data_IF_142329880065
#
_entry.id   IF_142329880065
#
_cell.length_a   1.000
_cell.length_b   1.000
_cell.length_c   1.000
_cell.angle_alpha   90.00
_cell.angle_beta   90.00
_cell.angle_gamma   90.00
#
_symmetry.space_group_name_H-M   'P 1'
#
loop_
_entity.id
_entity.type
_entity.pdbx_description
1 polymer ?
#
# COMPACT_ATOMS: atom_id res chain seq x y z
N UNK A 1 5.05 -15.20 -9.14
CA UNK A 1 4.34 -13.82 -8.88
C UNK A 1 3.57 -13.42 -9.76
N UNK A 2 2.24 -12.81 -10.25
CA UNK A 2 1.61 -12.07 -11.17
C UNK A 2 1.58 -11.15 -10.87
N UNK A 3 2.86 -10.28 -11.65
CA UNK A 3 3.23 -8.72 -11.51
C UNK A 3 2.44 -8.08 -13.08
N UNK A 4 2.10 -7.27 -12.99
CA UNK A 4 1.46 -6.37 -14.05
C UNK A 4 2.27 -5.35 -13.61
N UNK A 5 2.59 -4.36 -14.93
CA UNK A 5 3.56 -2.75 -15.23
C UNK A 5 2.40 -2.06 -16.38
N UNK A 6 2.54 -0.70 -15.69
CA UNK A 6 1.81 0.36 -16.48
C UNK A 6 2.27 1.37 -15.92
N UNK A 7 1.92 2.08 -17.18
CA UNK A 7 2.76 4.05 -17.34
C UNK A 7 3.78 3.53 -17.95
N UNK A 8 4.41 4.89 -17.66
CA UNK A 8 5.72 5.13 -18.46
C UNK A 8 6.49 6.03 -18.04
N UNK A 9 6.66 6.68 -16.71
CA UNK A 9 7.30 7.81 -15.79
C UNK A 9 8.64 7.39 -15.88
N UNK A 10 9.32 7.73 -15.08
CA UNK A 10 10.47 7.47 -15.28
C UNK A 10 10.72 7.05 -13.22
N UNK A 11 10.01 7.52 -12.59
CA UNK A 11 10.27 6.58 -10.99
C UNK A 11 9.03 5.19 -11.30
N UNK A 12 9.79 4.79 -10.84
CA UNK A 12 8.73 3.17 -10.32
C UNK A 12 8.23 3.40 -9.38
N UNK A 13 6.43 3.23 -9.10
CA UNK A 13 5.65 2.62 -8.00
C UNK A 13 5.88 1.51 -7.61
N UNK A 14 5.81 0.78 -6.72
CA UNK A 14 5.45 -0.58 -6.52
C UNK A 14 4.27 -0.29 -5.54
N UNK A 15 3.02 -0.87 -5.84
CA UNK A 15 2.02 -0.49 -5.64
C UNK A 15 1.53 -1.51 -5.04
N UNK A 16 1.30 -1.53 -3.11
CA UNK A 16 0.60 -2.87 -2.91
C UNK A 16 -0.85 -2.81 -2.16
N UNK A 17 -1.85 -3.45 -2.67
CA UNK A 17 -3.10 -3.92 -2.22
C UNK A 17 -3.66 -3.81 -0.82
N UNK A 18 -5.34 -3.95 -0.38
CA UNK A 18 -5.22 -4.34 0.81
C UNK A 18 -5.45 -6.08 1.13
N UNK A 19 -6.08 -6.45 2.31
CA UNK A 19 -6.19 -7.78 2.80
C UNK A 19 -7.19 -8.26 1.74
N UNK A 20 -8.00 -7.73 1.37
CA UNK A 20 -8.99 -8.46 0.45
C UNK A 20 -8.80 -7.97 -1.33
N UNK A 21 -8.09 -7.08 -1.51
CA UNK A 21 -7.95 -6.09 -2.94
C UNK A 21 -6.85 -7.38 -3.62
N UNK A 22 -6.88 -7.09 -4.91
CA UNK A 22 -5.69 -7.09 -5.69
C UNK A 22 -5.21 -6.05 -6.23
N UNK A 23 -4.69 -6.35 -7.44
CA UNK A 23 -3.85 -4.64 -8.00
C UNK A 23 -4.73 -4.12 -8.38
N UNK A 24 -6.35 -4.76 -8.38
CA UNK A 24 -7.44 -3.82 -9.50
C UNK A 24 -7.69 -2.65 -8.62
N UNK A 25 -7.07 -2.68 -6.93
CA UNK A 25 -7.65 -1.27 -6.28
C UNK A 25 -7.03 -0.39 -6.21
N UNK A 26 -5.72 -0.32 -7.48
CA UNK A 26 -4.65 0.66 -7.50
C UNK A 26 -5.42 1.25 -8.73
N UNK A 27 -6.08 0.56 -9.74
CA UNK A 27 -6.08 0.82 -11.10
C UNK A 27 -6.54 2.57 -11.57
N UNK A 28 -7.99 2.72 -10.86
CA UNK A 28 -7.85 3.93 -11.03
C UNK A 28 -6.94 5.18 -10.59
N UNK A 29 -6.22 5.23 -9.69
CA UNK A 29 -5.11 5.98 -9.40
C UNK A 29 -4.00 6.18 -10.66
N UNK A 30 -3.55 4.34 -11.35
CA UNK A 30 -3.03 4.50 -12.17
C UNK A 30 -3.19 4.78 -13.24
N UNK A 31 -4.55 4.47 -13.94
CA UNK A 31 -4.72 5.69 -15.24
C UNK A 31 -4.94 6.69 -15.07
N UNK A 32 -5.23 7.33 -13.93
CA UNK A 32 -4.35 8.78 -13.84
C UNK A 32 -3.37 9.28 -13.60
N UNK A 33 -2.32 8.81 -13.44
CA UNK A 33 -1.03 8.70 -13.00
C UNK A 33 0.31 8.42 -13.80
N UNK A 34 -0.51 7.50 -15.18
CA UNK A 34 0.23 6.76 -15.93
C UNK A 34 1.60 6.99 -17.19
N UNK A 35 1.53 8.64 -16.52
CA UNK A 35 2.33 9.44 -17.56
C UNK A 35 3.61 10.09 -16.15
N UNK A 36 3.30 9.91 -15.07
CA UNK A 36 3.99 10.42 -14.16
C UNK A 36 5.29 9.49 -13.40
N UNK A 37 4.41 8.20 -13.71
CA UNK A 37 5.44 6.82 -13.02
C UNK A 37 5.04 5.74 -13.78
N UNK A 38 6.00 4.66 -13.54
CA UNK A 38 5.97 3.17 -14.39
C UNK A 38 5.50 2.43 -13.01
N UNK A 39 4.42 2.23 -12.65
CA UNK A 39 3.73 1.14 -11.91
C UNK A 39 3.96 -0.07 -11.96
N UNK A 40 4.54 -0.69 -10.52
CA UNK A 40 4.33 -2.18 -10.62
C UNK A 40 4.03 -2.61 -9.75
N UNK A 41 2.36 -3.57 -10.17
CA UNK A 41 1.47 -3.98 -9.47
C UNK A 41 1.30 -5.22 -9.39
N UNK A 42 1.84 -5.65 -8.36
CA UNK A 42 2.15 -7.45 -7.60
C UNK A 42 0.80 -7.54 -7.15
N UNK A 43 0.27 -8.60 -8.01
CA UNK A 43 -0.46 -9.67 -6.89
C UNK A 43 -0.17 -10.41 -5.75
N UNK A 44 -0.04 -10.07 -4.08
CA UNK A 44 0.53 -10.89 -3.46
C UNK A 44 0.11 -12.33 -3.51
N UNK A 45 0.60 -13.03 -2.50
CA UNK A 45 0.18 -14.63 -2.31
C UNK A 45 -1.46 -14.40 -1.68
N UNK A 46 -2.11 -15.51 -2.60
CA UNK A 46 -3.81 -15.87 -2.58
C UNK A 46 -4.21 -14.58 -3.29
N UNK A 47 -4.16 -14.20 -4.25
CA UNK A 47 -4.98 -13.03 -5.03
C UNK A 47 -3.92 -13.55 -6.32
N UNK A 48 -5.57 -12.98 -6.76
CA UNK A 48 -5.31 -12.76 -8.61
C UNK A 48 -4.28 -14.37 -9.39
N UNK A 49 -3.58 -14.08 -10.19
CA UNK A 49 -2.78 -15.28 -10.18
C UNK A 49 -1.48 -15.90 -9.65
N UNK A 50 -1.42 -15.15 -8.25
CA UNK A 50 -0.57 -15.47 -7.42
C UNK A 50 -0.55 -16.77 -6.65
N UNK A 51 0.70 -17.80 -6.30
CA UNK A 51 0.78 -18.52 -5.30
C UNK A 51 -0.51 -18.53 -4.76
N UNK A 52 -1.43 -19.27 -4.28
CA UNK A 52 -2.11 -19.74 -2.92
C UNK A 52 -1.54 -20.71 -2.35
N UNK A 53 -1.02 -20.12 -0.85
CA UNK A 53 -0.40 -20.36 0.38
C UNK A 53 -1.56 -21.98 0.52
N UNK A 54 -0.53 -22.67 0.78
CA UNK A 54 -1.42 -24.30 1.48
C UNK A 54 -1.37 -24.30 3.01
N UNK A 55 -0.17 -23.63 3.48
CA UNK A 55 0.18 -23.66 5.30
C UNK A 55 -0.26 -21.98 5.08
N UNK A 56 -1.64 -22.44 6.44
CA UNK A 56 -1.66 -20.98 7.14
C UNK A 56 -1.13 -20.42 7.49
N UNK A 57 0.64 -20.65 7.93
CA UNK A 57 1.67 -19.63 8.35
C UNK A 57 2.02 -19.16 7.16
N UNK A 58 2.01 -19.32 5.83
CA UNK A 58 2.32 -18.78 4.70
C UNK A 58 1.78 -17.24 3.98
N UNK A 59 0.45 -16.91 5.32
CA UNK A 59 0.01 -16.12 5.27
C UNK A 59 0.07 -14.76 6.35
N UNK A 60 1.72 -15.07 7.10
CA UNK A 60 2.27 -14.38 8.03
C UNK A 60 2.53 -13.18 7.26
N UNK A 61 2.44 -12.10 7.97
CA UNK A 61 3.46 -10.53 7.22
C UNK A 61 4.46 -10.80 6.85
N UNK A 62 5.18 -11.29 6.95
CA UNK A 62 6.79 -11.60 6.77
C UNK A 62 6.67 -11.79 5.01
N UNK A 63 5.89 -13.06 5.17
CA UNK A 63 5.80 -13.59 3.64
C UNK A 63 5.60 -12.54 2.74
N UNK A 64 4.63 -11.73 3.28
CA UNK A 64 3.69 -10.74 2.23
C UNK A 64 4.86 -9.93 2.05
N UNK A 65 6.30 -9.46 2.48
CA UNK A 65 7.03 -8.72 2.63
C UNK A 65 8.31 -9.28 1.52
N UNK A 66 8.58 -10.45 1.78
CA UNK A 66 8.99 -11.26 0.75
C UNK A 66 8.55 -11.19 -0.50
N UNK A 67 7.06 -11.25 -1.21
CA UNK A 67 6.78 -11.18 -1.95
C UNK A 67 6.64 -9.49 -2.62
N UNK A 68 7.17 -8.20 -1.81
CA UNK A 68 7.47 -6.93 -1.59
C UNK A 68 8.66 -7.21 -2.39
N UNK A 69 9.58 -7.49 -1.73
CA UNK A 69 11.08 -7.64 -1.86
C UNK A 69 11.57 -8.18 -3.29
N UNK A 70 10.70 -9.51 -3.44
CA UNK A 70 10.81 -9.78 -4.72
C UNK A 70 9.88 -9.18 -6.03
N UNK A 71 9.07 -8.40 -5.82
CA UNK A 71 8.87 -7.70 -6.96
C UNK A 71 9.96 -6.50 -6.83
N UNK A 72 10.46 -5.63 -5.96
CA UNK A 72 11.10 -4.37 -5.89
C UNK A 72 12.35 -5.49 -6.85
N UNK A 73 12.58 -6.11 -6.00
CA UNK A 73 13.99 -7.29 -6.84
C UNK A 73 13.96 -7.43 -8.53
N UNK A 74 12.91 -7.73 -9.09
CA UNK A 74 12.54 -7.92 -10.35
C UNK A 74 12.36 -6.84 -11.36
N UNK A 75 11.65 -5.71 -10.66
CA UNK A 75 11.39 -4.31 -11.58
C UNK A 75 11.96 -3.09 -11.34
N UNK A 76 12.50 -3.17 -10.23
CA UNK A 76 12.87 -1.68 -9.90
C UNK A 76 14.74 -1.14 -9.54
N UNK A 77 15.25 -2.48 -9.55
CA UNK A 77 17.11 -2.24 -8.90
C UNK A 77 17.75 -1.70 -10.23
N UNK A 78 17.18 -1.17 -10.87
CA UNK A 78 18.01 -0.29 -12.11
C UNK A 78 17.16 1.52 -11.88
N UNK A 79 16.45 1.37 -11.11
CA UNK A 79 15.53 2.74 -10.80
C UNK A 79 16.03 2.94 -9.27
N UNK A 80 15.39 4.49 -9.46
CA UNK A 80 14.44 5.31 -8.12
C UNK A 80 13.16 4.58 -8.20
N UNK A 81 12.61 4.33 -7.03
CA UNK A 81 11.18 3.83 -6.55
C UNK A 81 10.96 4.16 -5.29
N UNK A 82 9.59 4.40 -5.55
CA UNK A 82 8.49 4.89 -4.29
C UNK A 82 7.99 3.20 -3.68
N UNK A 83 7.43 2.77 -2.79
CA UNK A 83 6.63 2.13 -2.21
C UNK A 83 5.29 2.43 -1.73
N UNK A 84 4.48 2.62 -3.06
CA UNK A 84 2.56 2.44 -2.29
C UNK A 84 1.84 1.78 -1.97
N UNK A 85 1.00 2.05 -0.77
CA UNK A 85 0.25 0.71 -0.02
C UNK A 85 -0.67 1.51 0.27
N UNK A 86 -2.10 0.77 0.45
CA UNK A 86 -3.31 0.79 0.73
C UNK A 86 -3.62 -0.18 2.17
N UNK A 87 -4.11 0.16 2.63
CA UNK A 87 -5.07 -0.69 4.04
C UNK A 87 -3.62 -1.73 4.54
N UNK A 88 -3.51 -2.95 4.46
CA UNK A 88 -3.18 -4.14 4.62
C UNK A 88 -1.62 -3.70 3.86
N UNK A 89 -1.61 -3.16 2.88
CA UNK A 89 -0.34 -2.98 1.91
C UNK A 89 0.13 -2.03 2.64
N UNK A 90 0.26 -0.67 3.52
CA UNK A 90 1.21 -0.08 4.36
C UNK A 90 1.78 -0.89 5.63
N UNK A 91 0.87 -1.79 5.88
CA UNK A 91 1.43 -2.73 7.24
C UNK A 91 2.91 -4.01 6.55
N UNK A 92 2.32 -3.99 4.72
CA UNK A 92 3.56 -5.02 4.08
C UNK A 92 4.46 -3.49 4.12
N UNK A 93 4.49 -2.80 3.88
CA UNK A 93 5.64 -2.13 3.45
C UNK A 93 6.36 -1.50 4.55
N UNK A 94 5.64 -1.39 6.18
CA UNK A 94 6.08 -1.56 7.32
C UNK A 94 7.18 -2.53 7.63
N UNK A 95 6.57 -3.55 7.33
CA UNK A 95 6.89 -4.94 7.85
C UNK A 95 8.35 -5.38 6.72
N UNK A 96 8.11 -4.14 5.85
CA UNK A 96 9.57 -5.06 4.63
C UNK A 96 10.69 -4.05 5.23
N UNK A 97 10.42 -2.59 5.43
CA UNK A 97 11.20 -1.82 5.66
C UNK A 97 12.02 -1.75 7.52
N UNK A 98 11.80 -2.96 8.27
CA UNK A 98 12.11 -3.19 9.17
C UNK A 98 13.63 -4.31 9.23
N UNK A 99 13.82 -4.72 7.56
CA UNK A 99 14.59 -5.48 6.92
C UNK A 99 16.03 -4.88 6.88
N UNK A 100 16.98 -5.56 7.29
CA UNK A 100 18.39 -5.03 7.05
C UNK A 100 19.14 -5.54 5.90
N UNK A 101 19.65 -4.68 4.89
CA UNK A 101 19.89 -4.74 3.95
C UNK A 101 19.28 -4.76 2.82
N UNK A 102 17.97 -5.11 2.70
CA UNK A 102 16.63 -4.73 1.57
C UNK A 102 17.39 -3.05 0.95
N UNK A 103 16.66 -3.38 -0.56
CA UNK A 103 16.55 -2.31 -0.92
C UNK A 103 15.52 -1.46 -0.34
N UNK A 104 16.41 0.40 -0.59
CA UNK A 104 15.35 1.35 0.12
C UNK A 104 14.46 2.06 -0.86
N UNK A 105 13.21 2.49 -0.59
CA UNK A 105 12.74 3.39 -1.66
C UNK A 105 13.09 5.14 -1.26
N UNK A 106 12.96 5.73 -2.36
CA UNK A 106 12.93 7.34 -1.91
C UNK A 106 12.05 7.81 -1.28
N UNK A 107 10.87 7.18 -1.20
CA UNK A 107 9.65 7.40 -0.63
C UNK A 107 8.45 6.68 -0.57
N UNK A 108 7.70 6.92 0.53
CA UNK A 108 6.51 6.36 0.44
C UNK A 108 5.05 7.14 0.23
N UNK A 109 4.01 6.13 -0.04
CA UNK A 109 2.68 6.60 -0.24
C UNK A 109 1.62 5.08 0.41
N UNK A 110 1.00 6.41 1.70
CA UNK A 110 0.22 5.22 2.61
C UNK A 110 -0.47 6.03 3.04
N UNK A 111 -2.02 5.25 2.07
CA UNK A 111 -3.16 4.73 2.03
C UNK A 111 -4.03 4.22 3.09
N UNK A 112 -5.03 4.82 3.68
CA UNK A 112 -5.83 4.29 4.78
C UNK A 112 -5.24 3.58 5.14
N UNK A 113 -4.04 3.25 5.93
CA UNK A 113 -3.25 2.46 6.26
C UNK A 113 -3.55 2.50 8.03
N UNK A 114 -2.82 1.21 9.09
CA UNK A 114 -2.15 1.52 9.94
C UNK A 114 -1.51 1.15 10.80
N UNK A 115 -1.09 1.63 12.19
CA UNK A 115 0.35 1.10 12.55
C UNK A 115 0.03 0.11 13.50
N UNK A 116 -1.01 -0.58 14.09
CA UNK A 116 -1.51 -0.88 14.65
C UNK A 116 -2.91 -1.97 14.38
N UNK A 117 -2.46 -3.32 13.80
CA UNK A 117 -3.83 -3.97 13.16
C UNK A 117 -4.84 -4.30 14.82
N UNK A 118 -3.88 -4.65 15.86
CA UNK A 118 -4.99 -5.17 16.80
C UNK A 118 -5.73 -4.03 17.28
N UNK A 119 -5.96 -2.77 16.95
CA UNK A 119 -6.63 -1.76 16.94
C UNK A 119 -8.10 -1.53 15.73
N UNK A 120 -7.79 -1.94 14.52
CA UNK A 120 -8.42 -2.26 13.51
C UNK A 120 -10.01 -2.65 13.52
N UNK A 121 -10.94 -2.25 12.44
CA UNK A 121 -12.10 -2.60 12.90
C UNK A 121 -12.63 -3.69 11.79
N UNK A 122 -11.56 -4.30 10.77
CA UNK A 122 -11.39 -4.89 9.40
C UNK A 122 -12.63 -6.15 9.96
N UNK A 123 -12.48 -7.00 10.80
CA UNK A 123 -12.71 -7.75 11.17
C UNK A 123 -12.96 -8.33 12.85
N UNK A 124 -14.29 -8.89 13.41
CA UNK A 124 -14.63 -8.92 14.42
C UNK A 124 -14.53 -10.61 15.26
N UNK A 125 -14.61 -11.63 13.88
CA UNK A 125 -14.79 -13.01 14.30
C UNK A 125 -13.82 -13.75 14.03
N UNK A 126 -14.18 -14.86 13.81
CA UNK A 126 -13.54 -16.06 13.73
C UNK A 126 -14.15 -16.99 12.91
N UNK A 127 -13.56 -17.81 12.50
CA UNK A 127 -14.39 -19.62 11.67
C UNK A 127 -15.61 -18.78 10.59
N UNK A 128 -16.67 -19.26 10.42
CA UNK A 128 -17.31 -19.60 9.22
C UNK A 128 -18.06 -17.47 9.55
N UNK A 129 -18.27 -17.02 10.55
CA UNK A 129 -18.27 -15.34 10.75
C UNK A 129 -17.56 -14.58 10.23
N UNK A 130 -16.08 -15.04 10.44
CA UNK A 130 -15.87 -14.24 9.51
C UNK A 130 -15.44 -14.02 8.06
N UNK A 131 -15.47 -15.14 7.54
CA UNK A 131 -15.97 -15.58 5.98
C UNK A 131 -17.20 -14.17 5.62
N UNK A 132 -18.35 -14.44 6.59
CA UNK A 132 -19.58 -13.46 6.15
C UNK A 132 -18.96 -12.13 6.20
N UNK A 133 -18.54 -11.87 7.14
CA UNK A 133 -17.63 -10.33 7.78
C UNK A 133 -16.59 -9.99 6.26
N UNK A 134 -16.38 -11.12 5.84
CA UNK A 134 -15.21 -10.73 4.30
C UNK A 134 -16.45 -10.49 3.44
N UNK A 135 -17.39 -11.42 3.25
CA UNK A 135 -18.28 -11.06 1.88
C UNK A 135 -18.71 -10.06 2.11
N UNK A 136 -19.17 -9.63 3.36
CA UNK A 136 -19.59 -7.99 3.91
C UNK A 136 -18.99 -6.85 3.54
N UNK A 137 -17.78 -6.74 3.98
CA UNK A 137 -16.64 -5.73 3.77
C UNK A 137 -16.18 -5.17 1.97
N UNK A 138 -16.34 -6.51 1.74
CA UNK A 138 -15.96 -6.67 0.04
C UNK A 138 -17.12 -5.96 -0.54
N UNK A 139 -18.22 -6.21 -0.30
CA UNK A 139 -19.63 -5.91 -1.02
C UNK A 139 -19.54 -4.03 -0.70
N UNK A 140 -19.38 -3.65 0.91
CA UNK A 140 -19.32 -2.36 1.31
C UNK A 140 -18.07 -1.84 0.46
N UNK A 141 -17.08 -2.36 0.30
CA UNK A 141 -15.56 -1.74 -0.48
C UNK A 141 -16.25 -1.65 -2.35
N UNK A 142 -17.14 -2.02 -2.78
CA UNK A 142 -17.24 -2.24 -3.95
C UNK A 142 -16.10 -3.12 -4.30
N UNK A 143 -15.16 -3.62 -4.62
CA UNK A 143 -14.14 -4.37 -4.72
C UNK A 143 -14.39 -4.92 -6.57
N UNK A 144 -13.60 -4.97 -7.10
CA UNK A 144 -14.10 -4.81 -8.60
C UNK A 144 -13.18 -6.54 -8.90
N UNK A 145 -12.24 -6.40 -7.94
CA UNK A 145 -11.38 -8.36 -7.62
C UNK A 145 -11.39 -8.41 -6.75
N UNK A 146 -11.53 -9.08 -5.75
CA UNK A 146 -10.93 -9.56 -4.39
C UNK A 146 -10.84 -11.10 -4.06
N UNK A 147 -10.00 -10.99 -3.54
CA UNK A 147 -9.12 -12.26 -3.13
C UNK A 147 -10.21 -13.38 -2.18
N UNK A 148 -9.93 -14.79 -2.26
CA UNK A 148 -10.63 -15.47 -1.77
C UNK A 148 -11.22 -15.38 -0.19
N UNK A 149 -12.21 -15.80 0.11
CA UNK A 149 -13.01 -15.13 1.52
C UNK A 149 -12.00 -16.61 2.75
N UNK A 150 -11.30 -17.56 2.15
CA UNK A 150 -10.70 -18.59 3.23
C UNK A 150 -9.34 -17.67 3.00
N UNK A 151 -8.37 -17.43 1.99
CA UNK A 151 -7.25 -16.32 1.89
C UNK A 151 -7.38 -15.21 2.81
N UNK A 152 -8.45 -14.35 2.71
CA UNK A 152 -8.35 -13.17 3.80
C UNK A 152 -8.22 -13.76 5.35
N UNK A 153 -9.64 -14.55 5.08
CA UNK A 153 -9.16 -15.45 7.03
C UNK A 153 -8.20 -15.65 7.34
N UNK A 154 -7.39 -16.27 6.87
CA UNK A 154 -5.89 -16.73 6.82
C UNK A 154 -4.82 -15.79 7.32
N UNK A 155 -5.06 -14.75 6.39
CA UNK A 155 -4.44 -13.13 6.48
C UNK A 155 -4.68 -12.82 7.70
N UNK A 156 -5.79 -12.95 8.09
CA UNK A 156 -6.51 -11.70 9.12
C UNK A 156 -5.61 -12.62 10.57
N UNK A 157 -6.07 -13.91 10.70
CA UNK A 157 -5.76 -14.64 11.68
C UNK A 157 -4.07 -14.43 12.07
N UNK A 158 -3.13 -14.59 10.55
CA UNK A 158 -1.70 -14.22 11.19
C UNK A 158 -1.21 -12.87 11.45
N UNK A 159 -2.56 -11.54 11.31
CA UNK A 159 -1.84 -10.56 11.00
C UNK A 159 -2.18 -9.46 12.64
N UNK A 160 -3.48 -10.25 12.45
CA UNK A 160 -4.34 -9.36 13.71
C UNK A 160 -3.60 -8.74 14.92
N UNK A 161 -2.87 -8.91 15.27
CA UNK A 161 -2.24 -8.94 16.29
C UNK A 161 -0.70 -8.07 16.20
N UNK A 162 -0.56 -7.65 15.05
CA UNK A 162 0.55 -7.14 15.12
C UNK A 162 0.33 -5.65 15.17
N UNK A 163 2.01 -4.85 15.78
CA UNK A 163 2.14 -3.35 16.16
C UNK A 163 3.35 -3.24 16.01
N UNK A 164 3.11 -1.80 14.62
CA UNK A 164 4.48 -1.68 13.89
C UNK A 164 4.63 0.21 15.09
N UNK A 165 3.93 0.07 15.52
CA UNK A 165 4.90 1.90 16.27
C UNK A 165 5.89 2.01 17.10
N UNK A 166 6.33 1.32 17.84
CA UNK A 166 7.68 0.83 17.90
C UNK A 166 8.97 1.16 17.30
N UNK A 167 8.24 0.85 15.73
CA UNK A 167 9.32 1.17 14.70
C UNK A 167 9.31 1.93 13.56
N UNK A 168 8.08 3.23 14.21
CA UNK A 168 8.12 4.17 12.74
C UNK A 168 9.49 5.25 12.92
N UNK A 169 9.18 5.17 13.91
CA UNK A 169 10.89 6.21 14.36
C UNK A 169 12.10 6.01 13.54
N UNK A 170 11.95 4.94 13.18
CA UNK A 170 13.48 4.05 12.34
C UNK A 170 13.44 4.80 10.89
N UNK A 171 12.13 4.76 10.21
CA UNK A 171 12.15 5.05 8.99
C UNK A 171 12.11 6.51 8.65
N UNK A 172 13.74 7.05 7.80
CA UNK A 172 14.02 7.85 7.49
C UNK A 172 13.01 8.45 6.02
N UNK A 173 12.75 7.62 5.17
CA UNK A 173 11.98 7.64 4.05
C UNK A 173 10.92 8.81 4.35
N UNK A 174 11.05 10.24 3.03
CA UNK A 174 9.81 10.85 3.15
C UNK A 174 8.45 10.24 3.22
N UNK A 175 7.31 10.14 3.49
CA UNK A 175 6.52 10.08 3.23
C UNK A 175 5.11 10.65 3.00
N UNK A 176 4.30 10.31 2.36
CA UNK A 176 2.69 11.29 2.42
C UNK A 176 1.40 10.12 2.92
N UNK A 177 1.31 10.53 4.31
CA UNK A 177 -0.35 9.65 4.64
C UNK A 177 -1.57 10.25 3.88
N UNK A 178 -1.88 9.50 3.39
CA UNK A 178 -3.45 9.38 2.98
C UNK A 178 -4.38 9.00 3.52
N UNK A 179 -5.57 9.69 3.78
CA UNK A 179 -6.42 8.91 4.96
C UNK A 179 -8.19 9.73 4.43
N UNK A 180 -9.21 8.85 4.99
CA UNK A 180 -10.77 9.15 4.95
C UNK A 180 -11.01 9.85 6.23
N UNK A 181 -11.36 10.63 6.71
CA UNK A 181 -11.76 11.75 8.00
C UNK A 181 -12.71 10.82 8.54
N UNK A 182 -13.55 9.40 7.79
CA UNK A 182 -14.62 8.84 8.19
C UNK A 182 -14.64 7.59 7.88
N UNK A 183 -13.29 6.86 7.95
CA UNK A 183 -12.63 5.66 7.48
C UNK A 183 -13.27 4.45 8.71
N UNK A 184 -14.44 3.48 8.60
CA UNK A 184 -15.05 3.06 9.72
C UNK A 184 -13.93 1.44 9.84
N UNK A 185 -12.95 1.24 8.79
CA UNK A 185 -12.13 -0.07 9.05
C UNK A 185 -10.77 0.91 9.95
N UNK A 186 -10.36 1.59 9.36
CA UNK A 186 -8.97 2.16 10.06
C UNK A 186 -8.87 3.39 10.19
N UNK A 187 -9.82 3.88 11.36
CA UNK A 187 -10.02 4.99 12.11
C UNK A 187 -8.77 6.22 11.45
N UNK A 188 -8.82 7.28 11.57
CA UNK A 188 -8.29 8.70 11.15
C UNK A 188 -7.23 8.47 11.84
N UNK A 189 -7.45 8.78 13.54
CA UNK A 189 -6.30 8.59 14.32
C UNK A 189 -5.11 7.67 13.97
N UNK A 190 -4.87 6.55 13.31
CA UNK A 190 -4.47 5.72 12.84
C UNK A 190 -3.34 6.28 11.66
N UNK A 191 -3.81 6.83 11.12
CA UNK A 191 -3.66 8.02 9.58
C UNK A 191 -2.91 9.15 10.27
N UNK A 192 -3.15 9.22 11.42
CA UNK A 192 -2.12 10.59 12.55
C UNK A 192 -1.27 10.44 12.88
N UNK A 193 -1.83 9.37 13.64
CA UNK A 193 -0.28 8.47 14.76
C UNK A 193 1.12 7.85 13.51
N UNK A 194 0.30 7.59 11.86
CA UNK A 194 1.71 6.96 11.35
C UNK A 194 2.48 8.25 10.79
N UNK A 195 1.36 9.38 10.66
CA UNK A 195 2.50 10.63 9.64
C UNK A 195 3.61 11.27 11.03
N UNK A 196 2.80 11.05 12.48
CA UNK A 196 3.60 12.02 13.40
C UNK A 196 4.54 10.51 13.72
N UNK A 197 4.46 9.30 13.96
CA UNK A 197 5.92 8.26 13.91
C UNK A 197 6.74 8.48 13.38
N UNK A 198 6.09 8.60 12.31
CA UNK A 198 7.36 8.93 11.04
C UNK A 198 8.33 9.73 11.10
N UNK A 199 9.45 10.14 10.45
CA UNK A 199 10.49 10.93 10.50
C UNK A 199 9.87 11.95 9.77
N UNK A 200 10.15 11.69 8.49
CA UNK A 200 9.57 12.75 7.26
C UNK A 200 8.33 12.62 6.73
N UNK A 201 7.31 12.60 7.67
CA UNK A 201 5.67 12.71 6.85
C UNK A 201 4.99 13.84 6.63
N UNK A 202 4.47 14.20 5.32
CA UNK A 202 3.44 14.88 5.91
C UNK A 202 1.96 13.86 5.58
N UNK A 203 0.77 14.91 5.57
CA UNK A 203 -0.51 14.22 5.70
C UNK A 203 -1.31 14.86 4.80
N UNK A 204 -2.41 14.17 4.36
CA UNK A 204 -3.57 14.11 3.33
C UNK A 204 -4.76 13.89 4.12
N UNK A 205 -5.95 14.22 4.81
CA UNK A 205 -7.01 13.49 5.44
C UNK A 205 -7.99 14.51 4.39
N UNK A 206 -8.96 13.34 3.74
CA UNK A 206 -9.85 13.91 2.85
C UNK A 206 -11.15 13.24 3.65
N UNK A 207 -11.86 14.45 4.08
CA UNK A 207 -13.05 14.96 4.53
C UNK A 207 -14.19 14.12 3.70
N UNK A 208 -14.74 13.34 4.68
CA UNK A 208 -16.13 12.47 4.59
C UNK A 208 -15.59 11.48 4.25
N UNK A 209 -14.37 10.91 3.64
CA UNK A 209 -14.07 9.87 2.64
C UNK A 209 -14.18 8.80 4.17
N UNK A 210 -14.43 7.66 3.28
CA UNK A 210 -14.14 6.39 3.93
C UNK A 210 -13.07 5.78 3.73
N UNK A 211 -13.01 4.07 3.76
CA UNK A 211 -12.09 3.71 3.63
C UNK A 211 -11.30 3.32 1.86
N UNK A 212 -12.11 3.31 1.22
CA UNK A 212 -12.09 3.29 -0.74
C UNK A 212 -11.09 4.58 -0.99
N UNK A 213 -10.50 5.24 -0.53
CA UNK A 213 -10.46 6.69 -1.01
C UNK A 213 -9.28 6.26 -2.32
N UNK A 214 -8.84 5.18 -2.86
CA UNK A 214 -8.25 4.76 -4.31
C UNK A 214 -9.74 5.15 -5.26
N UNK A 215 -10.54 4.21 -4.71
CA UNK A 215 -12.03 4.44 -5.77
C UNK A 215 -13.18 5.20 -5.61
N UNK A 216 -13.16 5.55 -4.59
CA UNK A 216 -13.79 7.32 -3.81
C UNK A 216 -13.52 8.29 -4.10
N UNK A 217 -11.95 8.50 -4.10
CA UNK A 217 -11.77 10.24 -4.27
C UNK A 217 -10.35 9.65 -4.56
N UNK A 218 -10.46 9.16 -6.24
CA UNK A 218 -8.95 8.99 -6.86
C UNK A 218 -8.43 10.25 -7.25
N UNK A 219 -9.05 11.22 -7.91
CA UNK A 219 -9.08 13.03 -8.43
C UNK A 219 -7.73 13.29 -7.19
N UNK A 220 -8.50 13.41 -6.19
CA UNK A 220 -7.66 14.08 -5.21
C UNK A 220 -6.57 13.13 -4.14
N UNK A 221 -6.55 12.17 -4.47
CA UNK A 221 -5.49 10.88 -4.02
C UNK A 221 -4.50 11.09 -5.44
N UNK A 222 -4.52 11.09 -6.45
CA UNK A 222 -4.18 11.07 -7.58
C UNK A 222 -3.12 12.34 -7.72
N UNK A 223 -3.85 13.66 -7.30
CA UNK A 223 -3.02 14.84 -7.50
C UNK A 223 -2.04 14.58 -6.19
N UNK A 224 -2.66 14.47 -4.94
CA UNK A 224 -1.44 14.65 -3.76
C UNK A 224 -0.36 12.92 -3.80
N UNK A 225 -0.66 12.62 -4.50
CA UNK A 225 0.41 11.02 -5.14
C UNK A 225 1.45 11.99 -5.89
N UNK A 226 0.69 12.85 -7.32
CA UNK A 226 2.07 13.44 -7.91
C UNK A 226 2.94 14.48 -7.45
N UNK A 227 2.01 15.36 -6.89
CA UNK A 227 3.16 15.93 -5.76
C UNK A 227 3.78 15.91 -5.20
N UNK A 228 3.40 14.90 -4.79
CA UNK A 228 4.67 13.60 -4.27
C UNK A 228 5.70 13.19 -4.50
N UNK A 229 5.61 12.76 -5.93
CA UNK A 229 6.25 12.12 -6.62
C UNK A 229 7.17 12.78 -7.49
N UNK A 230 6.54 13.99 -7.64
CA UNK A 230 7.24 15.59 -8.31
C UNK A 230 8.30 15.92 -7.58
N UNK A 231 8.06 15.52 -5.79
CA UNK A 231 8.91 16.30 -4.74
C UNK A 231 10.18 15.65 -4.50
N UNK A 232 10.16 14.08 -5.06
CA UNK A 232 11.18 12.77 -5.01
C UNK A 232 11.94 12.71 -6.25
N UNK A 233 11.34 13.28 -7.56
CA UNK A 233 12.23 13.09 -8.83
C UNK A 233 13.19 13.91 -8.41
N UNK A 234 14.46 13.47 -9.39
CA UNK A 234 15.77 14.26 -9.01
C UNK A 234 15.33 15.25 -10.10
N UNK A 235 15.65 16.56 -9.80
CA UNK A 235 14.94 17.78 -10.55
C UNK A 235 15.99 17.71 -11.85
N UNK A 236 15.15 17.45 -12.75
CA UNK A 236 16.08 17.58 -14.03
C UNK A 236 16.97 18.32 -14.14
N UNK A 237 18.38 18.38 -13.97
CA UNK A 237 19.11 18.59 -14.59
C UNK A 237 19.61 19.86 -15.48
N UNK A 238 18.79 20.94 -15.62
CA UNK A 238 18.37 21.95 -16.40
C UNK A 238 19.83 22.43 -16.47
N UNK A 239 20.26 22.00 -17.73
CA UNK A 239 22.09 22.26 -18.48
C UNK A 239 21.23 23.33 -19.17
N UNK A 240 22.16 24.70 -18.87
CA UNK A 240 22.28 25.98 -19.33
C UNK A 240 23.34 25.99 -20.15
N UNK A 241 23.65 25.10 -21.01
CA UNK A 241 24.41 25.19 -22.36
C UNK A 241 23.66 25.22 -23.43
N UNK A 242 23.39 26.20 -24.00
CA UNK A 242 23.78 26.36 -25.31
C UNK A 242 22.95 27.72 -26.21
N UNK A 243 23.76 28.77 -25.73
CA UNK A 243 23.53 30.01 -26.12
C UNK A 243 25.10 30.46 -26.55
N UNK A 244 25.50 30.22 -27.80
CA UNK A 244 26.53 30.61 -28.88
C UNK A 244 26.13 30.79 -30.44
#
# INVERSE_FOLDING_TARGET
>A
MDIETRGTGPLRVVAIHGIQGTRSSWMPVVETLADAATWVLPNLRGRGGSIVPRDARDYALGRYADDLEAAIRACCMDATFVLAGWSMGVSVILEYLRRQGAPRPAGLVLASGTDCLAQTSWFKSDGEQLLREAADRERRLGLREAADHAAVAGTWRCIRKLDHRGSLAAIPEPAIVIHGSDDPDSPVAHGLRLASGLQQASRHIIAGAGHGVLTENTAEVSDQIRRFLDSISPAATHNPETVK
#
